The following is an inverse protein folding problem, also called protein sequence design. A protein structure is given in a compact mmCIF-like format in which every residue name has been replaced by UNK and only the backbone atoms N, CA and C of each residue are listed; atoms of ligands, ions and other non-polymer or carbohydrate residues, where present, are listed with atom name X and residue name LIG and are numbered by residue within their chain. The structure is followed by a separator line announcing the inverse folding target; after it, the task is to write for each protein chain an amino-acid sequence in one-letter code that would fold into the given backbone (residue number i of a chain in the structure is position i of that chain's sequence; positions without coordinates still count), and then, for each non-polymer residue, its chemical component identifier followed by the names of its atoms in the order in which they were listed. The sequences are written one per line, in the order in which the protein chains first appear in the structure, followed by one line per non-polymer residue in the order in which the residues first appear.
data_IF_813671838979
#
_entry.id   IF_813671838979
#
_cell.length_a   1.000
_cell.length_b   1.000
_cell.length_c   1.000
_cell.angle_alpha   90.00
_cell.angle_beta   90.00
_cell.angle_gamma   90.00
#
_symmetry.space_group_name_H-M   'P 1'
#
loop_
_entity.id
_entity.type
_entity.pdbx_description
1 polymer ?
#
# COMPACT_ATOMS: atom_id res chain seq x y z
N UNK A 1 8.24 34.95 -9.08
CA UNK A 1 7.72 36.30 -9.22
C UNK A 1 9.58 36.87 -9.15
N UNK A 2 10.58 36.71 -8.49
CA UNK A 2 12.13 37.62 -8.59
C UNK A 2 12.62 37.10 -9.56
N UNK A 3 12.44 36.13 -10.48
CA UNK A 3 13.06 35.87 -11.62
C UNK A 3 12.96 36.84 -12.63
N UNK A 4 12.21 37.02 -12.65
CA UNK A 4 11.14 38.09 -14.00
C UNK A 4 11.92 39.26 -13.63
N UNK A 5 12.65 39.65 -12.59
CA UNK A 5 13.41 41.00 -12.36
C UNK A 5 14.74 40.99 -12.43
N UNK A 6 15.33 39.17 -12.40
CA UNK A 6 16.90 39.39 -12.13
C UNK A 6 17.34 39.88 -13.27
N UNK A 7 18.31 40.94 -13.32
CA UNK A 7 19.06 41.18 -14.07
C UNK A 7 20.04 41.13 -15.19
N UNK A 8 20.01 39.34 -14.57
CA UNK A 8 20.79 38.67 -15.57
C UNK A 8 20.16 37.52 -15.13
N UNK A 9 19.60 36.77 -16.52
CA UNK A 9 18.87 35.32 -15.94
C UNK A 9 19.89 34.24 -16.17
N UNK A 10 21.00 33.83 -17.08
CA UNK A 10 22.00 33.03 -16.99
C UNK A 10 23.61 32.86 -16.24
N UNK A 11 23.46 33.97 -15.10
CA UNK A 11 24.43 34.30 -14.44
C UNK A 11 24.35 33.23 -13.74
N UNK A 12 25.61 32.55 -13.09
CA UNK A 12 25.90 31.49 -12.05
C UNK A 12 25.77 32.14 -10.49
N UNK A 13 25.34 31.50 -9.51
CA UNK A 13 25.43 31.75 -8.45
C UNK A 13 26.45 32.59 -7.50
N UNK A 14 27.61 31.74 -8.26
CA UNK A 14 28.90 32.22 -7.51
C UNK A 14 28.74 34.01 -7.83
N UNK A 15 28.05 34.13 -8.92
CA UNK A 15 28.60 35.95 -9.13
C UNK A 15 27.56 37.11 -8.61
N UNK A 16 26.80 36.22 -7.91
CA UNK A 16 25.87 36.98 -6.94
C UNK A 16 26.50 37.12 -5.09
N UNK A 17 27.86 36.26 -5.09
CA UNK A 17 28.46 36.37 -3.95
C UNK A 17 29.77 37.02 -4.05
N UNK A 18 29.89 38.12 -3.31
CA UNK A 18 30.55 39.13 -2.97
C UNK A 18 31.61 38.34 -2.13
N UNK A 19 32.86 38.13 -2.12
CA UNK A 19 33.92 38.28 -1.46
C UNK A 19 34.77 39.41 -0.18
N UNK A 20 34.54 40.39 -0.65
CA UNK A 20 35.15 41.27 -0.28
C UNK A 20 35.12 41.85 1.22
N UNK A 21 34.04 41.22 1.75
CA UNK A 21 34.32 40.94 3.34
C UNK A 21 34.61 39.86 3.66
N UNK A 22 34.89 40.32 5.16
CA UNK A 22 35.55 38.88 6.43
C UNK A 22 34.99 37.52 6.14
N UNK A 23 33.06 37.66 5.29
CA UNK A 23 32.25 36.67 5.91
C UNK A 23 31.55 36.08 4.54
N UNK A 24 31.78 37.12 3.73
CA UNK A 24 31.11 37.27 2.10
C UNK A 24 29.76 37.58 2.23
N UNK A 25 29.26 37.90 1.34
CA UNK A 25 27.82 38.36 1.17
C UNK A 25 27.06 38.21 -0.13
N UNK A 26 25.63 37.81 0.12
CA UNK A 26 24.60 37.46 -1.07
C UNK A 26 24.15 38.89 -1.87
N UNK A 27 25.05 39.44 -3.13
CA UNK A 27 24.14 40.64 -3.59
C UNK A 27 23.43 40.13 -4.61
N UNK A 28 22.41 39.82 -4.88
CA UNK A 28 21.50 39.49 -6.26
C UNK A 28 21.34 41.06 -6.75
N UNK A 29 21.24 41.10 -7.92
CA UNK A 29 20.84 41.91 -8.84
C UNK A 29 19.93 41.73 -9.45
N UNK A 30 18.99 43.27 -9.08
CA UNK A 30 17.68 43.13 -10.33
C UNK A 30 18.01 44.71 -11.47
N UNK A 31 17.31 44.31 -12.13
CA UNK A 31 16.90 45.15 -13.41
C UNK A 31 16.47 46.73 -13.08
N UNK A 32 15.50 46.74 -11.95
CA UNK A 32 15.07 47.71 -11.44
C UNK A 32 14.53 47.65 -10.31
N UNK A 33 14.31 49.56 -8.97
CA UNK A 33 13.54 49.96 -8.13
C UNK A 33 12.48 48.55 -8.02
N UNK A 34 12.57 47.89 -6.02
CA UNK A 34 11.05 47.43 -5.93
C UNK A 34 10.01 48.28 -5.65
N UNK A 35 8.76 47.81 -5.70
CA UNK A 35 7.51 48.42 -5.38
C UNK A 35 7.61 47.92 -3.55
N UNK A 36 7.17 48.49 -3.15
CA UNK A 36 6.77 48.28 -1.28
C UNK A 36 6.81 46.72 -1.45
N UNK A 37 5.17 45.89 -2.01
CA UNK A 37 4.67 44.97 -1.88
C UNK A 37 5.63 43.56 -2.58
N UNK A 38 7.02 43.76 -2.94
CA UNK A 38 8.00 43.58 -3.82
C UNK A 38 9.40 42.89 -3.06
N UNK A 39 9.24 43.74 -2.03
CA UNK A 39 10.39 44.09 -1.05
C UNK A 39 10.13 42.77 0.00
N UNK A 40 8.95 42.68 0.69
CA UNK A 40 8.69 41.07 1.43
C UNK A 40 9.63 39.83 0.53
N UNK A 41 9.46 39.92 -0.63
CA UNK A 41 9.91 38.44 -1.61
C UNK A 41 11.39 38.99 -1.52
N UNK A 42 11.89 39.63 -1.43
CA UNK A 42 13.54 39.88 -1.77
C UNK A 42 14.00 39.68 -0.52
N UNK A 43 13.09 40.24 0.95
CA UNK A 43 13.33 39.59 2.26
C UNK A 43 13.48 38.16 2.55
N UNK A 44 12.27 37.41 1.65
CA UNK A 44 12.26 36.70 1.85
C UNK A 44 13.44 35.58 1.14
N UNK A 45 13.51 35.86 -0.14
CA UNK A 45 14.70 35.79 -0.95
C UNK A 45 16.32 35.77 0.25
N UNK A 46 16.19 36.89 0.48
CA UNK A 46 17.70 37.29 1.49
C UNK A 46 17.42 36.19 2.95
N UNK A 47 16.73 36.17 3.64
CA UNK A 47 16.36 35.11 4.55
C UNK A 47 16.77 33.61 4.28
N UNK A 48 16.15 33.11 2.90
CA UNK A 48 16.70 32.24 2.56
C UNK A 48 17.82 31.32 2.27
N UNK A 49 18.51 32.40 1.50
CA UNK A 49 20.17 31.68 1.42
C UNK A 49 21.18 32.60 2.80
N UNK A 50 20.64 33.47 3.30
CA UNK A 50 21.54 34.17 4.31
C UNK A 50 22.56 33.10 5.60
N UNK A 51 22.34 31.60 5.13
CA UNK A 51 22.75 30.73 5.49
C UNK A 51 24.04 29.91 4.84
N UNK A 52 23.89 30.04 3.48
CA UNK A 52 24.12 29.47 2.42
C UNK A 52 25.70 30.65 2.36
N UNK A 53 26.74 29.52 2.22
CA UNK A 53 28.32 29.97 2.10
C UNK A 53 28.96 29.39 1.07
N UNK A 54 28.99 30.29 -0.17
CA UNK A 54 29.77 29.45 -1.24
C UNK A 54 31.23 29.50 -0.55
N UNK A 55 31.90 28.72 -1.47
CA UNK A 55 33.30 27.98 -0.94
C UNK A 55 33.98 28.67 -2.54
N UNK A 56 34.74 28.94 -3.15
CA UNK A 56 35.27 28.88 -4.23
C UNK A 56 36.40 27.90 -4.43
N UNK A 57 36.74 27.46 -3.70
CA UNK A 57 37.75 26.29 -3.58
C UNK A 57 37.07 24.96 -4.09
N UNK A 58 35.96 24.80 -3.53
CA UNK A 58 35.24 23.37 -3.41
C UNK A 58 34.47 23.25 -4.74
N UNK A 59 34.38 21.90 -4.94
CA UNK A 59 33.45 21.62 -6.53
C UNK A 59 32.04 21.41 -6.04
N UNK A 60 31.06 21.78 -6.86
CA UNK A 60 29.85 21.38 -6.42
C UNK A 60 29.79 20.08 -6.29
N UNK A 61 28.85 19.13 -5.26
CA UNK A 61 28.76 18.26 -5.27
C UNK A 61 27.08 17.59 -5.00
N UNK A 62 26.47 16.74 -5.41
CA UNK A 62 25.40 16.41 -4.84
C UNK A 62 25.37 15.68 -3.71
N UNK A 63 24.71 16.41 -2.80
CA UNK A 63 24.79 15.35 -1.45
C UNK A 63 23.31 14.63 -1.08
N UNK A 64 23.41 13.44 -1.10
CA UNK A 64 22.11 12.49 -0.79
C UNK A 64 21.66 12.77 1.22
N UNK A 65 20.78 13.66 1.43
CA UNK A 65 20.56 13.20 2.65
C UNK A 65 19.70 12.42 3.43
N UNK A 66 19.97 11.42 3.00
CA UNK A 66 19.13 10.39 3.45
C UNK A 66 20.10 9.76 4.26
N UNK A 67 21.08 9.78 3.96
CA UNK A 67 22.14 8.61 4.46
C UNK A 67 23.53 9.57 5.35
N UNK A 68 23.78 8.78 6.11
CA UNK A 68 24.92 9.62 7.63
C UNK A 68 26.07 10.23 6.66
N UNK A 69 26.29 9.06 5.35
CA UNK A 69 27.55 9.14 4.30
C UNK A 69 27.44 10.18 3.13
N UNK A 70 26.19 11.14 3.39
CA UNK A 70 25.67 11.73 2.07
C UNK A 70 25.61 11.45 0.65
N UNK A 71 25.81 9.75 0.39
CA UNK A 71 26.47 9.21 -1.09
C UNK A 71 24.66 8.57 -1.41
N UNK A 72 24.42 8.88 -2.45
CA UNK A 72 23.49 8.27 -3.24
C UNK A 72 23.53 6.86 -3.50
N UNK A 73 22.56 6.08 -2.95
CA UNK A 73 22.70 4.54 -4.09
C UNK A 73 21.12 4.02 -4.27
N UNK A 74 21.55 3.61 -5.03
CA UNK A 74 19.51 3.02 -5.46
C UNK A 74 18.94 2.24 -4.19
N UNK A 75 19.71 1.88 -3.47
CA UNK A 75 19.06 0.96 -1.93
C UNK A 75 18.84 2.10 -1.03
N UNK A 76 19.29 3.47 -1.25
CA UNK A 76 18.83 4.48 0.27
C UNK A 76 17.67 4.97 -0.73
N UNK A 77 17.72 5.51 -2.10
CA UNK A 77 16.23 5.68 -2.22
C UNK A 77 15.45 4.73 -2.11
N UNK A 78 15.15 3.71 -2.69
CA UNK A 78 14.29 2.74 -2.05
C UNK A 78 13.87 2.69 -0.64
N UNK A 79 14.88 2.57 0.43
CA UNK A 79 14.81 2.14 1.78
C UNK A 79 13.93 3.51 1.83
N UNK A 80 14.01 5.15 1.29
CA UNK A 80 13.84 5.88 1.77
C UNK A 80 12.30 6.19 1.23
N UNK A 81 12.15 6.07 -0.37
CA UNK A 81 10.79 5.54 -0.59
C UNK A 81 9.44 4.53 0.17
N UNK A 82 10.02 3.38 0.51
CA UNK A 82 9.52 2.10 1.04
C UNK A 82 9.48 2.81 2.36
N UNK A 83 10.52 3.48 3.39
CA UNK A 83 9.79 3.70 4.96
C UNK A 83 8.84 4.22 5.18
N UNK A 84 8.64 5.32 4.22
CA UNK A 84 7.45 6.70 4.18
C UNK A 84 6.24 5.64 4.29
N UNK A 85 6.11 4.01 3.47
CA UNK A 85 4.85 3.35 3.14
C UNK A 85 5.40 2.02 4.32
N UNK A 86 6.47 1.37 3.70
CA UNK A 86 6.57 0.07 5.00
C UNK A 86 6.11 0.37 6.12
N UNK A 87 5.77 1.19 7.37
CA UNK A 87 5.08 0.79 8.55
C UNK A 87 4.11 0.47 8.09
N UNK A 88 3.08 0.30 6.89
CA UNK A 88 1.58 0.46 7.03
C UNK A 88 1.62 -1.00 5.52
N UNK A 89 2.91 -1.62 5.34
CA UNK A 89 2.40 -2.65 4.09
C UNK A 89 2.62 -4.29 4.71
N UNK A 90 1.22 -4.99 4.21
CA UNK A 90 1.27 -6.34 5.66
C UNK A 90 2.37 -7.06 4.89
N UNK A 91 3.38 -6.97 4.59
CA UNK A 91 4.19 -8.01 4.06
C UNK A 91 4.34 -9.52 4.33
N UNK A 92 4.29 -9.34 5.60
CA UNK A 92 4.77 -10.90 6.10
C UNK A 92 3.40 -11.94 6.30
N UNK A 93 3.02 -10.91 5.94
CA UNK A 93 1.29 -11.69 5.45
C UNK A 93 0.60 -12.15 4.32
N UNK A 94 1.07 -10.86 3.55
CA UNK A 94 0.90 -11.27 2.00
C UNK A 94 1.85 -12.25 1.12
N UNK A 95 3.40 -12.08 1.74
CA UNK A 95 3.92 -13.29 1.20
C UNK A 95 4.11 -14.38 1.98
N UNK A 96 3.27 -14.96 1.83
CA UNK A 96 2.69 -16.52 2.77
C UNK A 96 3.46 -17.19 1.92
N UNK A 97 4.30 -18.28 2.24
CA UNK A 97 4.77 -20.06 1.84
C UNK A 97 3.72 -20.80 1.17
N UNK A 98 2.91 -20.64 2.99
CA UNK A 98 1.27 -21.62 2.51
C UNK A 98 0.42 -21.37 1.49
N UNK A 99 0.96 -20.31 0.57
CA UNK A 99 -0.45 -20.32 0.02
C UNK A 99 0.24 -20.35 -1.79
N UNK A 100 -0.12 -20.32 -2.48
CA UNK A 100 0.16 -20.17 -4.14
C UNK A 100 0.66 -18.89 -4.36
N UNK A 101 1.41 -18.71 -5.17
CA UNK A 101 2.01 -17.32 -5.14
C UNK A 101 0.96 -16.56 -5.97
N UNK A 102 0.36 -16.81 -6.82
CA UNK A 102 -0.66 -15.99 -7.70
C UNK A 102 -1.72 -15.52 -6.67
N UNK A 103 -1.73 -16.12 -5.33
CA UNK A 103 -3.16 -15.36 -4.42
C UNK A 103 -2.31 -14.31 -3.10
N UNK A 104 -0.61 -14.77 -3.43
CA UNK A 104 0.03 -13.68 -2.97
C UNK A 104 0.20 -12.30 -3.76
N UNK A 105 0.38 -12.17 -4.86
CA UNK A 105 0.13 -11.04 -6.06
C UNK A 105 -1.24 -10.63 -6.16
N UNK A 106 -2.45 -11.28 -6.31
CA UNK A 106 -3.99 -10.61 -5.74
C UNK A 106 -4.05 -10.40 -4.72
N UNK A 107 -3.68 -10.79 -3.58
CA UNK A 107 -3.44 -10.01 -2.24
C UNK A 107 -2.88 -8.50 -2.26
N UNK A 108 -1.70 -8.91 -2.94
CA UNK A 108 -1.01 -7.58 -2.59
C UNK A 108 -1.47 -6.13 -3.72
N UNK A 109 -1.99 -6.68 -5.07
CA UNK A 109 -3.04 -5.47 -5.78
C UNK A 109 -4.10 -5.12 -5.36
N UNK A 110 -5.08 -6.17 -4.49
CA UNK A 110 -6.01 -5.95 -3.53
C UNK A 110 -5.69 -4.42 -2.55
N UNK A 111 -4.68 -4.93 -1.69
CA UNK A 111 -4.29 -4.03 -0.92
C UNK A 111 -3.73 -2.56 -1.52
N UNK A 112 -3.71 -2.31 -2.52
CA UNK A 112 -3.22 -1.34 -3.45
C UNK A 112 -4.18 -0.90 -3.96
N UNK A 113 -5.48 -1.70 -4.31
CA UNK A 113 -6.81 -1.06 -4.35
C UNK A 113 -6.48 -1.13 -6.04
N UNK A 114 -5.81 -1.62 -6.64
CA UNK A 114 -5.37 -2.07 -8.12
C UNK A 114 -6.14 -2.99 -9.32
N UNK A 115 -6.59 -4.10 -8.43
CA UNK A 115 -7.36 -5.06 -9.10
C UNK A 115 -8.67 -4.83 -9.46
N UNK A 116 -9.42 -5.26 -10.78
CA UNK A 116 -9.81 -4.90 -11.44
C UNK A 116 -11.62 -4.87 -11.41
N UNK A 117 -12.07 -3.93 -10.55
CA UNK A 117 -13.07 -4.10 -9.61
C UNK A 117 -14.09 -2.82 -10.92
N UNK A 118 -14.87 -3.52 -10.93
CA UNK A 118 -16.34 -2.20 -11.68
C UNK A 118 -15.34 -0.90 -11.56
N UNK A 119 -15.76 -0.48 -10.39
CA UNK A 119 -14.93 1.09 -10.15
C UNK A 119 -13.61 1.26 -10.46
N UNK A 120 -12.72 -0.01 -10.50
CA UNK A 120 -11.87 0.40 -11.32
C UNK A 120 -11.20 0.47 -12.60
N UNK A 121 -12.36 -0.28 -13.41
CA UNK A 121 -12.60 -0.32 -14.92
C UNK A 121 -13.46 1.01 -15.01
N UNK A 122 -14.18 1.75 -14.90
CA UNK A 122 -15.20 2.60 -14.77
C UNK A 122 -14.00 4.17 -14.36
N UNK A 123 -12.98 4.16 -13.65
CA UNK A 123 -11.75 5.32 -13.86
C UNK A 123 -11.20 5.09 -14.73
N UNK A 124 -10.93 3.92 -15.29
CA UNK A 124 -9.87 4.27 -16.41
C UNK A 124 -11.01 3.80 -17.98
N UNK A 125 -12.06 4.68 -17.68
CA UNK A 125 -12.35 5.34 -19.06
C UNK A 125 -14.07 4.40 -19.48
N UNK A 126 -13.89 3.16 -18.82
CA UNK A 126 -15.13 1.97 -19.80
C UNK A 126 -16.47 2.60 -18.80
N UNK A 127 -17.28 2.72 -20.24
CA UNK A 127 -18.76 3.06 -19.56
C UNK A 127 -19.51 1.40 -19.48
N UNK A 128 -19.18 1.26 -18.36
CA UNK A 128 -19.91 0.33 -17.07
C UNK A 128 -20.35 0.60 -16.19
N UNK A 129 -22.04 -0.37 -15.71
CA UNK A 129 -22.63 -0.21 -15.37
C UNK A 129 -21.73 -0.51 -14.03
N UNK A 130 -21.61 0.27 -12.62
CA UNK A 130 -21.28 -0.52 -11.79
C UNK A 130 -21.96 -1.04 -10.10
N UNK A 131 -21.88 -2.27 -10.47
CA UNK A 131 -22.58 -3.08 -9.73
C UNK A 131 -21.92 -4.25 -8.99
N UNK A 132 -21.74 -4.78 -7.94
CA UNK A 132 -21.56 -6.25 -7.78
C UNK A 132 -22.11 -7.17 -8.31
N UNK A 133 -21.57 -8.24 -8.80
CA UNK A 133 -20.99 -8.98 -9.53
C UNK A 133 -22.53 -10.16 -7.73
N UNK A 134 -21.50 -9.95 -7.19
CA UNK A 134 -22.45 -11.33 -5.85
C UNK A 134 -23.67 -11.09 -5.21
N UNK A 135 -23.59 -9.58 -5.16
CA UNK A 135 -25.10 -9.37 -3.93
C UNK A 135 -25.85 -8.87 -4.94
N UNK A 136 -25.63 -7.53 -6.10
CA UNK A 136 -26.39 -7.28 -6.84
C UNK A 136 -26.93 -6.14 -6.33
N UNK A 137 -26.47 -5.38 -5.04
CA UNK A 137 -26.88 -4.36 -4.37
C UNK A 137 -26.33 -2.93 -4.33
N UNK A 138 -24.86 -3.10 -4.04
CA UNK A 138 -24.00 -2.03 -4.06
C UNK A 138 -23.78 -1.53 -5.06
N UNK A 139 -22.51 -0.45 -5.55
CA UNK A 139 -21.69 -0.99 -6.29
C UNK A 139 -20.23 -1.26 -6.10
N UNK A 140 -19.72 -2.13 -7.04
CA UNK A 140 -18.42 -2.80 -6.50
C UNK A 140 -16.97 -2.39 -6.48
N UNK A 141 -16.49 -2.65 -5.46
CA UNK A 141 -14.79 -1.85 -5.02
C UNK A 141 -14.51 -3.44 -4.68
N UNK A 142 -12.94 -3.21 -4.82
CA UNK A 142 -12.17 -4.12 -3.92
C UNK A 142 -12.98 -4.40 -2.70
N UNK A 143 -12.56 -3.24 -1.95
CA UNK A 143 -13.15 -3.18 -0.29
C UNK A 143 -14.63 -3.73 0.30
N UNK A 144 -15.18 -2.88 -1.00
CA UNK A 144 -17.11 -4.05 -0.65
C UNK A 144 -17.00 -5.47 -1.14
N UNK A 145 -16.69 -5.54 -2.33
CA UNK A 145 -16.64 -7.45 -2.56
C UNK A 145 -15.68 -8.02 -1.31
N UNK A 146 -14.82 -7.79 -1.06
CA UNK A 146 -13.49 -8.75 -0.33
C UNK A 146 -14.21 -8.36 1.48
N UNK A 147 -15.23 -7.18 1.76
CA UNK A 147 -15.30 -7.14 3.44
C UNK A 147 -16.84 -6.55 3.53
N UNK A 148 -17.39 -5.80 2.62
CA UNK A 148 -18.70 -5.43 2.90
C UNK A 148 -19.74 -6.13 2.11
N UNK A 149 -19.07 -6.36 1.17
CA UNK A 149 -20.56 -7.63 0.62
C UNK A 149 -21.44 -8.54 1.40
N UNK A 150 -22.34 -8.29 1.46
CA UNK A 150 -23.57 -9.55 2.38
C UNK A 150 -22.98 -10.34 1.94
N UNK A 151 -22.19 -10.90 1.13
CA UNK A 151 -22.01 -12.52 0.26
C UNK A 151 -20.50 -13.00 1.06
N UNK A 152 -19.48 -12.08 0.71
CA UNK A 152 -18.02 -12.11 1.83
C UNK A 152 -18.53 -12.39 3.13
N UNK A 153 -19.35 -11.05 3.96
CA UNK A 153 -19.64 -10.72 5.26
C UNK A 153 -20.05 -12.19 6.15
N UNK A 154 -20.70 -13.22 5.18
CA UNK A 154 -20.90 -15.09 5.35
C UNK A 154 -19.83 -15.59 5.67
N UNK A 155 -19.02 -15.65 5.05
CA UNK A 155 -17.73 -16.05 4.47
C UNK A 155 -16.87 -15.81 5.88
N UNK A 156 -16.86 -14.74 6.00
CA UNK A 156 -15.93 -14.22 7.35
C UNK A 156 -16.49 -14.93 8.66
N UNK A 157 -17.59 -14.64 8.63
CA UNK A 157 -18.67 -14.86 9.56
C UNK A 157 -18.22 -16.94 10.33
N UNK A 158 -18.34 -17.16 8.58
CA UNK A 158 -17.89 -18.92 9.02
C UNK A 158 -16.24 -19.02 9.31
N UNK A 159 -15.30 -18.00 9.16
CA UNK A 159 -14.13 -18.05 9.53
C UNK A 159 -14.35 -17.82 11.22
N UNK A 160 -14.65 -16.79 11.31
CA UNK A 160 -14.76 -16.44 12.81
C UNK A 160 -15.09 -17.50 13.78
N UNK A 161 -15.96 -18.34 13.03
CA UNK A 161 -17.07 -19.71 13.76
C UNK A 161 -15.89 -20.64 13.94
N UNK A 162 -15.48 -21.12 12.76
CA UNK A 162 -14.39 -21.97 12.80
C UNK A 162 -12.99 -22.34 13.77
N UNK A 163 -12.81 -20.99 13.70
CA UNK A 163 -11.55 -20.30 14.80
C UNK A 163 -12.12 -20.09 16.40
N UNK A 164 -13.25 -20.04 16.35
CA UNK A 164 -13.72 -19.33 17.43
C UNK A 164 -13.42 -18.12 18.30
N UNK A 165 -13.07 -17.31 17.01
CA UNK A 165 -12.56 -15.80 17.28
C UNK A 165 -13.83 -14.93 17.10
N UNK A 166 -13.81 -13.77 18.16
CA UNK A 166 -14.87 -12.63 18.00
C UNK A 166 -13.74 -11.50 17.49
N UNK A 167 -14.22 -11.40 16.53
CA UNK A 167 -13.06 -9.77 15.43
C UNK A 167 -14.16 -8.62 14.86
N UNK A 168 -13.23 -7.80 14.52
CA UNK A 168 -14.48 -6.73 14.03
C UNK A 168 -13.41 -6.34 13.49
N UNK A 169 -13.85 -6.72 11.56
CA UNK A 169 -13.59 -5.90 10.17
C UNK A 169 -13.27 -4.73 10.30
N UNK A 170 -11.79 -4.43 9.60
CA UNK A 170 -11.61 -3.11 9.45
C UNK A 170 -12.11 -2.72 8.31
N UNK A 171 -12.39 -1.37 8.19
CA UNK A 171 -13.15 -1.11 6.63
C UNK A 171 -12.50 -1.30 5.44
N UNK A 172 -11.23 -1.62 5.54
CA UNK A 172 -10.57 -2.23 4.05
C UNK A 172 -9.73 -3.58 4.10
N UNK A 173 -9.48 -3.74 2.48
CA UNK A 173 -9.26 -4.97 2.66
C UNK A 173 -7.50 -5.15 3.06
N UNK A 174 -7.12 -3.12 2.93
CA UNK A 174 -5.61 -3.61 2.96
C UNK A 174 -5.50 -3.25 4.77
N UNK A 175 -6.62 -2.89 5.41
CA UNK A 175 -6.19 -2.67 7.02
C UNK A 175 -6.77 -4.17 7.40
N UNK A 176 -7.22 -4.45 6.75
CA UNK A 176 -7.67 -6.05 7.15
C UNK A 176 -6.67 -6.94 7.10
N UNK A 177 -5.41 -7.11 6.48
CA UNK A 177 -4.55 -7.81 6.32
C UNK A 177 -3.30 -7.15 7.47
N UNK A 178 -3.39 -5.42 7.42
CA UNK A 178 -2.31 -5.21 8.25
C UNK A 178 -2.87 -5.43 9.63
N UNK A 179 -4.46 -5.46 10.21
CA UNK A 179 -4.05 -5.78 11.04
C UNK A 179 -4.83 -7.69 11.83
N UNK A 180 -4.27 -7.86 10.79
CA UNK A 180 -4.47 -9.44 10.61
C UNK A 180 -3.80 -10.10 11.60
N UNK A 181 -3.86 -10.25 12.87
CA UNK A 181 -2.96 -10.75 13.92
C UNK A 181 -3.59 -11.67 15.20
N UNK A 182 -2.93 -13.26 15.28
CA UNK A 182 -3.87 -14.50 16.22
C UNK A 182 -2.69 -14.26 17.12
N UNK A 183 -2.45 -13.44 18.25
CA UNK A 183 -2.55 -13.77 19.59
C UNK A 183 -2.99 -15.07 20.49
N UNK A 184 -3.88 -14.78 20.61
CA UNK A 184 -4.82 -16.03 21.01
C UNK A 184 -4.87 -18.09 20.64
N UNK A 185 -3.85 -18.01 19.11
CA UNK A 185 -3.63 -19.16 18.75
C UNK A 185 -2.57 -20.12 19.28
N UNK A 186 -2.40 -21.01 19.07
CA UNK A 186 -1.53 -21.98 19.45
C UNK A 186 -0.75 -22.29 17.67
N UNK A 187 0.16 -22.40 18.17
CA UNK A 187 1.77 -22.42 16.84
C UNK A 187 0.79 -22.42 15.39
N UNK A 188 0.33 -24.12 15.48
CA UNK A 188 -0.21 -24.90 14.34
C UNK A 188 -1.65 -24.10 13.54
N UNK A 189 -2.59 -23.52 14.46
CA UNK A 189 -3.13 -22.60 14.04
C UNK A 189 -3.01 -21.60 13.66
N UNK A 190 -2.57 -20.54 14.21
CA UNK A 190 -1.64 -19.60 14.08
C UNK A 190 -1.13 -19.57 12.70
N UNK A 191 -0.70 -20.57 12.20
CA UNK A 191 -0.17 -20.86 10.57
C UNK A 191 -1.52 -20.93 9.40
N UNK A 192 -2.62 -21.30 10.19
CA UNK A 192 -3.86 -21.20 9.29
C UNK A 192 -4.30 -20.48 9.35
N UNK A 193 -4.11 -20.13 10.27
CA UNK A 193 -5.05 -18.51 10.98
C UNK A 193 -4.55 -17.18 9.91
N UNK A 194 -3.14 -17.39 9.00
CA UNK A 194 -2.51 -16.45 8.53
C UNK A 194 -2.34 -16.95 7.51
N UNK A 195 -2.86 -17.89 6.39
CA UNK A 195 -3.32 -18.10 5.42
C UNK A 195 -4.60 -17.88 5.00
N UNK A 196 -5.78 -17.73 5.88
CA UNK A 196 -7.11 -17.81 5.76
C UNK A 196 -8.00 -16.07 5.05
N UNK A 197 -7.19 -14.74 4.82
CA UNK A 197 -7.44 -14.15 4.50
C UNK A 197 -7.10 -13.66 3.32
N UNK A 198 -5.72 -14.80 2.90
CA UNK A 198 -5.57 -14.54 1.41
C UNK A 198 -6.49 -15.58 0.70
N UNK A 199 -6.95 -17.02 1.31
CA UNK A 199 -7.63 -18.00 0.84
C UNK A 199 -9.32 -17.33 0.85
N UNK A 200 -9.79 -16.31 1.47
CA UNK A 200 -10.99 -16.09 1.49
C UNK A 200 -11.01 -15.46 0.87
N UNK A 201 -10.06 -14.05 0.62
CA UNK A 201 -10.15 -13.33 -1.10
C UNK A 201 -10.18 -13.96 -2.00
N UNK A 202 -8.59 -14.82 -2.44
CA UNK A 202 -8.96 -15.62 -3.33
C UNK A 202 -10.72 -16.46 -4.15
N UNK A 203 -11.26 -16.65 -2.69
CA UNK A 203 -12.19 -17.45 -3.08
C UNK A 203 -13.11 -16.69 -3.58
N UNK A 204 -13.16 -15.43 -2.93
CA UNK A 204 -14.51 -14.64 -3.37
C UNK A 204 -14.29 -13.64 -4.93
N UNK A 205 -12.62 -13.84 -4.89
CA UNK A 205 -12.68 -13.41 -6.44
C UNK A 205 -12.80 -14.24 -7.22
N UNK A 206 -12.52 -15.51 -7.31
CA UNK A 206 -12.93 -16.36 -8.11
C UNK A 206 -14.36 -16.63 -8.13
N UNK A 207 -15.05 -16.89 -7.82
CA UNK A 207 -16.50 -16.48 -7.87
C UNK A 207 -17.39 -15.54 -8.33
N UNK A 208 -16.54 -14.29 -7.77
CA UNK A 208 -17.00 -12.73 -8.57
C UNK A 208 -16.89 -13.26 -10.11
N UNK A 209 -15.71 -13.76 -10.77
CA UNK A 209 -14.89 -13.80 -12.17
C UNK A 209 -16.26 -15.00 -12.76
N UNK A 210 -16.47 -15.70 -12.07
CA UNK A 210 -17.08 -17.00 -12.84
C UNK A 210 -18.74 -16.10 -13.03
N UNK A 211 -19.18 -15.69 -11.82
CA UNK A 211 -20.59 -15.01 -12.11
C UNK A 211 -20.58 -13.82 -13.54
N UNK A 212 -19.22 -13.00 -13.52
CA UNK A 212 -19.01 -11.90 -14.29
C UNK A 212 -18.69 -12.58 -16.02
N UNK A 213 -18.09 -13.44 -16.30
CA UNK A 213 -17.76 -13.76 -17.33
C UNK A 213 -18.29 -15.33 -17.48
N UNK A 214 -18.45 -16.14 -16.78
CA UNK A 214 -18.91 -17.85 -16.96
C UNK A 214 -20.15 -18.03 -17.09
N UNK A 215 -21.08 -16.93 -16.82
CA UNK A 215 -22.54 -16.62 -16.03
C UNK A 215 -23.21 -17.58 -15.52
N UNK A 216 -21.82 -17.31 -13.98
CA UNK A 216 -22.21 -19.21 -13.11
C UNK A 216 -23.13 -18.20 -11.99
N UNK A 217 -24.47 -18.94 -11.24
CA UNK A 217 -25.27 -18.58 -10.44
C UNK A 217 -24.32 -18.41 -8.78
N UNK A 218 -24.52 -17.36 -8.27
CA UNK A 218 -24.35 -17.50 -7.03
C UNK A 218 -25.24 -18.51 -6.28
N UNK A 219 -23.82 -19.36 -5.47
CA UNK A 219 -24.00 -19.84 -4.39
C UNK A 219 -22.95 -20.52 -3.45
N UNK A 220 -24.00 -19.70 -2.29
CA UNK A 220 -22.93 -19.17 -0.60
C UNK A 220 -22.38 -21.23 -0.44
N UNK A 221 -23.01 -22.42 -1.13
CA UNK A 221 -22.40 -23.58 -0.90
C UNK A 221 -21.15 -23.50 -1.79
N UNK A 222 -21.50 -23.26 -2.83
CA UNK A 222 -19.56 -23.14 -3.64
C UNK A 222 -18.55 -22.45 -2.88
N UNK A 223 -19.08 -21.56 -2.77
CA UNK A 223 -18.18 -20.19 -2.24
C UNK A 223 -17.66 -21.05 -1.08
N UNK A 224 -18.03 -21.16 -0.23
CA UNK A 224 -17.73 -22.02 0.92
C UNK A 224 -16.77 -23.22 1.00
N UNK A 225 -17.36 -24.25 -0.03
CA UNK A 225 -16.55 -25.41 -0.35
C UNK A 225 -15.16 -25.16 -0.59
N UNK A 226 -15.42 -24.13 -1.85
CA UNK A 226 -13.78 -23.59 -2.44
C UNK A 226 -12.88 -22.91 -1.57
N UNK A 227 -13.54 -22.54 -0.37
CA UNK A 227 -12.86 -21.38 0.50
C UNK A 227 -12.14 -22.84 1.67
N UNK A 228 -12.82 -23.85 2.19
CA UNK A 228 -12.32 -24.67 2.93
C UNK A 228 -11.79 -25.60 2.69
N UNK A 229 -11.88 -25.88 1.15
CA UNK A 229 -10.68 -26.74 0.24
C UNK A 229 -9.62 -26.27 0.39
N UNK A 230 -9.40 -25.22 -0.32
CA UNK A 230 -8.38 -24.14 -0.36
C UNK A 230 -7.68 -23.76 0.73
N UNK A 231 -8.33 -23.31 1.72
CA UNK A 231 -7.86 -23.49 2.72
C UNK A 231 -6.89 -24.96 3.57
N UNK A 232 -7.44 -25.67 3.60
CA UNK A 232 -7.02 -27.17 3.98
C UNK A 232 -6.08 -27.59 3.32
N UNK A 233 -6.46 -27.66 1.81
CA UNK A 233 -5.24 -28.03 1.08
C UNK A 233 -3.73 -27.23 1.06
N UNK A 234 -3.91 -25.72 1.22
CA UNK A 234 -2.83 -25.08 0.97
C UNK A 234 -1.92 -25.20 2.45
N UNK A 235 -2.74 -25.32 3.62
CA UNK A 235 -2.31 -25.32 4.70
C UNK A 235 -1.83 -26.80 5.00
N UNK A 236 -1.91 -28.08 4.64
CA UNK A 236 -1.49 -29.42 4.92
C UNK A 236 -0.10 -29.57 5.15
N UNK A 237 0.54 -29.25 4.29
CA UNK A 237 2.00 -29.10 4.58
C UNK A 237 2.84 -28.53 5.52
N UNK A 238 2.11 -27.63 5.95
CA UNK A 238 2.51 -27.45 7.53
C UNK A 238 2.03 -27.37 8.11
N UNK A 239 0.69 -28.08 8.14
CA UNK A 239 0.80 -29.21 9.70
C UNK A 239 1.11 -30.53 9.87
N UNK A 240 2.32 -30.23 10.22
CA UNK A 240 3.21 -31.94 9.87
C UNK A 240 2.47 -32.05 10.89
N UNK A 241 1.43 -33.78 10.70
CA UNK A 241 0.59 -34.69 11.30
C UNK A 241 -1.03 -33.71 11.29
N UNK A 242 -1.17 -32.91 10.58
CA UNK A 242 -2.27 -32.28 10.30
C UNK A 242 -3.35 -33.68 9.97
N UNK A 243 -4.95 -33.04 10.58
CA UNK A 243 -5.70 -33.93 10.05
C UNK A 243 -5.51 -34.45 8.12
N UNK A 244 -5.88 -35.99 7.62
CA UNK A 244 -5.78 -36.25 6.68
C UNK A 244 -7.06 -36.40 6.04
N UNK A 245 -7.84 -35.87 6.61
CA UNK A 245 -9.27 -35.69 6.14
C UNK A 245 -9.85 -34.24 5.86
N UNK A 246 -10.86 -33.80 5.30
CA UNK A 246 -11.46 -32.35 5.09
C UNK A 246 -12.42 -32.30 6.81
N UNK A 247 -13.12 -33.15 6.59
CA UNK A 247 -14.37 -32.98 8.21
C UNK A 247 -13.21 -33.01 9.75
N UNK A 248 -12.22 -34.40 9.91
CA UNK A 248 -11.36 -33.99 10.43
C UNK A 248 -10.32 -32.71 10.52
N UNK A 249 -10.66 -32.18 9.83
CA UNK A 249 -9.91 -30.62 9.67
C UNK A 249 -10.15 -29.58 10.31
N UNK A 250 -11.59 -29.53 9.91
CA UNK A 250 -12.42 -28.79 10.40
C UNK A 250 -12.97 -28.93 11.49
N UNK A 251 -12.73 -30.28 12.29
CA UNK A 251 -12.90 -30.33 13.55
C UNK A 251 -11.63 -29.75 14.16
N UNK A 252 -10.77 -30.27 13.87
CA UNK A 252 -9.31 -29.64 14.67
C UNK A 252 -9.22 -28.04 14.62
N UNK A 253 -10.08 -27.21 13.59
CA UNK A 253 -10.12 -25.89 13.90
C UNK A 253 -10.34 -25.77 15.00
N UNK A 254 -11.91 -26.06 15.23
CA UNK A 254 -12.61 -25.35 16.15
C UNK A 254 -12.32 -26.40 17.88
N UNK A 255 -11.23 -27.17 17.58
CA UNK A 255 -10.43 -28.01 18.88
C UNK A 255 -9.84 -27.00 19.62
N UNK A 256 -9.56 -26.07 20.81
CA UNK A 256 -9.34 -25.10 21.42
C UNK A 256 -8.16 -25.57 22.61
#
# INVERSE_FOLDING_TARGET
MLYAFASSKEAWVEEFWDTSGVEGAWCPRFSRPFNDWEVEEVERLLLTIRGARLSPIMEDRMMWKVTSNESFSVKSLYNDLSSRRAGLFPHGLIWNPSVPSKVSFFAWEAAWGKVLTMDQLKKRGWAVANRCFMCCEEEESIDHILIHCSKARALWDLLFALFGVCWVLPYSARETLIEWRGFMLGKKHRKVWKAAPLCLFWAVWMKRNRIAFDNEDFSFHSLKNSFVCNLWVWTKSIVNEGPLTLPSFLDWLGAR
#
